data_IF_884504000637
#
_entry.id   IF_884504000637
#
_cell.length_a   1.000
_cell.length_b   1.000
_cell.length_c   1.000
_cell.angle_alpha   90.00
_cell.angle_beta   90.00
_cell.angle_gamma   90.00
#
_symmetry.space_group_name_H-M   'P 1'
#
loop_
_entity.id
_entity.type
_entity.pdbx_description
1 polymer ?
#
# COMPACT_ATOMS: atom_id res chain seq x y z
N UNK A 1 15.18 8.49 -26.98
CA UNK A 1 14.00 9.30 -26.96
C UNK A 1 14.34 10.11 -25.34
N UNK A 2 13.88 11.64 -25.71
CA UNK A 2 14.01 12.22 -24.10
C UNK A 2 12.81 12.50 -24.21
N UNK A 3 12.50 11.75 -22.46
CA UNK A 3 10.71 12.18 -22.18
C UNK A 3 10.69 13.33 -21.44
N UNK A 4 9.69 14.30 -21.87
CA UNK A 4 9.45 15.59 -21.58
C UNK A 4 8.50 15.32 -20.49
N UNK A 5 8.62 15.85 -18.90
CA UNK A 5 8.12 15.85 -17.54
C UNK A 5 7.12 16.95 -17.71
N UNK A 6 6.27 17.13 -17.26
CA UNK A 6 5.39 18.58 -16.98
C UNK A 6 5.40 18.55 -14.94
N UNK A 7 6.16 19.76 -14.73
CA UNK A 7 6.80 19.90 -13.57
C UNK A 7 5.53 20.44 -12.57
N UNK A 8 4.78 19.58 -12.62
CA UNK A 8 3.12 19.73 -11.33
C UNK A 8 3.98 19.08 -10.34
N UNK A 9 2.90 19.34 -9.56
CA UNK A 9 2.99 18.79 -8.17
C UNK A 9 3.25 17.48 -7.99
N UNK A 10 2.99 16.58 -8.75
CA UNK A 10 3.09 14.90 -8.97
C UNK A 10 4.51 15.13 -9.10
N UNK A 11 5.58 15.79 -10.31
CA UNK A 11 6.61 15.88 -10.28
C UNK A 11 7.63 16.02 -8.73
N UNK A 12 7.16 17.13 -8.31
CA UNK A 12 7.30 18.10 -7.15
C UNK A 12 7.31 16.57 -6.33
N UNK A 13 6.56 15.90 -5.97
CA UNK A 13 6.37 14.74 -5.31
C UNK A 13 7.02 13.59 -5.17
N UNK A 14 7.18 13.40 -6.69
CA UNK A 14 8.39 12.39 -6.91
C UNK A 14 9.80 12.75 -6.49
N UNK A 15 10.29 13.57 -6.73
CA UNK A 15 11.71 14.44 -6.51
C UNK A 15 11.58 14.37 -4.74
N UNK A 16 10.74 14.80 -4.17
CA UNK A 16 10.25 15.29 -2.63
C UNK A 16 10.87 14.02 -2.31
N UNK A 17 10.54 12.54 -2.48
CA UNK A 17 10.08 11.17 -2.28
C UNK A 17 11.83 11.18 -2.44
N UNK A 18 12.13 10.83 -3.46
CA UNK A 18 13.78 10.41 -3.98
C UNK A 18 14.76 11.40 -2.48
N UNK A 19 14.38 12.36 -2.84
CA UNK A 19 15.20 13.71 -1.65
C UNK A 19 15.25 12.73 -0.15
N UNK A 20 13.91 12.64 0.25
CA UNK A 20 13.56 12.17 1.65
C UNK A 20 14.35 10.70 1.54
N UNK A 21 14.23 9.82 0.53
CA UNK A 21 14.90 8.20 0.90
C UNK A 21 16.44 8.65 0.45
N UNK A 22 16.93 9.63 0.74
CA UNK A 22 18.89 10.22 0.43
C UNK A 22 19.15 9.30 -0.96
N UNK A 23 18.15 9.49 -2.45
CA UNK A 23 18.62 9.40 -3.20
C UNK A 23 18.07 7.12 -4.24
N UNK A 24 17.80 6.78 -3.04
CA UNK A 24 17.52 5.16 -2.92
C UNK A 24 16.91 5.08 -4.04
N UNK A 25 15.80 5.73 -4.76
CA UNK A 25 14.82 5.32 -5.67
C UNK A 25 15.24 6.54 -7.00
N UNK A 26 16.27 6.91 -7.05
CA UNK A 26 16.72 7.99 -8.22
C UNK A 26 17.13 7.03 -9.45
N UNK A 27 16.26 7.60 -10.15
CA UNK A 27 16.35 6.56 -11.87
C UNK A 27 15.95 5.23 -11.86
N UNK A 28 15.32 4.68 -10.64
CA UNK A 28 14.85 3.32 -10.42
C UNK A 28 13.89 3.19 -11.26
N UNK A 29 13.85 2.05 -12.06
CA UNK A 29 12.57 1.45 -12.51
C UNK A 29 11.99 -0.06 -12.20
N UNK A 30 11.11 -0.39 -12.58
CA UNK A 30 10.80 -1.44 -11.95
C UNK A 30 11.12 -3.00 -12.85
N UNK A 31 12.10 -2.82 -13.97
CA UNK A 31 12.98 -3.53 -14.24
C UNK A 31 13.99 -3.51 -13.50
N UNK A 32 14.61 -2.79 -12.70
CA UNK A 32 15.88 -2.77 -11.83
C UNK A 32 15.55 -4.29 -10.89
N UNK A 33 14.71 -4.24 -10.58
CA UNK A 33 14.18 -4.90 -9.20
C UNK A 33 13.76 -6.44 -9.53
N UNK A 34 13.61 -6.59 -10.88
CA UNK A 34 13.00 -7.96 -11.49
C UNK A 34 13.75 -9.10 -11.04
N UNK A 35 15.02 -8.76 -11.23
CA UNK A 35 16.23 -10.06 -10.97
C UNK A 35 16.75 -10.47 -9.93
N UNK A 36 16.51 -9.06 -9.03
CA UNK A 36 16.43 -9.46 -7.47
C UNK A 36 15.60 -9.96 -6.74
N UNK A 37 14.62 -9.68 -6.92
CA UNK A 37 13.12 -10.03 -6.61
C UNK A 37 13.24 -12.06 -6.95
N UNK A 38 13.46 -11.94 -8.37
CA UNK A 38 13.76 -13.42 -9.06
C UNK A 38 14.22 -14.32 -8.30
N UNK A 39 15.37 -13.77 -7.95
CA UNK A 39 16.41 -14.53 -6.99
C UNK A 39 16.12 -14.43 -5.66
N UNK A 40 15.12 -13.93 -5.10
CA UNK A 40 14.80 -13.69 -3.64
C UNK A 40 15.98 -12.89 -3.04
N UNK A 41 16.76 -12.15 -3.60
CA UNK A 41 18.08 -11.07 -3.13
C UNK A 41 17.49 -10.27 -2.49
N UNK A 42 16.01 -9.54 -2.99
CA UNK A 42 15.32 -8.52 -2.28
C UNK A 42 13.51 -9.04 -1.78
N UNK A 43 12.76 -8.82 -1.14
CA UNK A 43 11.27 -9.04 -1.33
C UNK A 43 10.54 -8.58 -2.77
N UNK A 44 9.61 -9.58 -2.57
CA UNK A 44 8.54 -9.25 -4.03
C UNK A 44 8.02 -8.11 -3.64
N UNK A 45 7.82 -7.10 -4.76
CA UNK A 45 6.90 -5.40 -4.38
C UNK A 45 6.32 -5.81 -5.32
N UNK A 46 4.46 -5.12 -4.74
CA UNK A 46 3.38 -5.27 -5.12
C UNK A 46 2.71 -3.90 -5.00
N UNK A 47 2.05 -2.94 -5.58
CA UNK A 47 1.53 -1.49 -5.29
C UNK A 47 -0.04 -2.00 -5.69
N UNK A 48 -1.06 -1.79 -5.09
CA UNK A 48 -2.33 -1.81 -5.95
C UNK A 48 -3.25 -0.61 -5.81
N UNK A 49 -2.68 0.52 -6.26
CA UNK A 49 -3.53 1.63 -6.43
C UNK A 49 -4.94 1.73 -6.88
N UNK A 50 -5.83 2.22 -6.58
CA UNK A 50 -7.61 2.10 -6.69
C UNK A 50 -7.74 2.80 -8.65
N UNK A 51 -8.27 1.97 -9.00
CA UNK A 51 -9.13 2.80 -10.49
C UNK A 51 -10.07 3.58 -9.75
N UNK A 52 -10.12 4.85 -9.93
CA UNK A 52 -11.47 5.83 -10.21
C UNK A 52 -12.48 5.19 -10.99
N UNK A 53 -12.48 5.38 -12.22
CA UNK A 53 -13.65 4.59 -13.15
C UNK A 53 -14.13 3.88 -12.42
N UNK A 54 -13.99 2.49 -11.76
CA UNK A 54 -14.66 1.34 -11.48
C UNK A 54 -14.35 0.32 -9.95
N UNK A 55 -13.76 1.02 -9.24
CA UNK A 55 -13.25 1.04 -7.98
C UNK A 55 -12.03 -0.51 -7.86
N UNK A 56 -11.88 -1.17 -9.43
CA UNK A 56 -10.79 -2.12 -9.61
C UNK A 56 -9.76 -1.66 -8.80
N UNK A 57 -8.63 -2.28 -8.79
CA UNK A 57 -7.15 -1.97 -8.52
C UNK A 57 -6.43 -2.83 -9.63
N UNK A 58 -5.13 -1.75 -10.03
CA UNK A 58 -3.76 -2.25 -10.71
C UNK A 58 -2.64 -2.69 -9.95
N UNK A 59 -2.59 -4.12 -9.95
CA UNK A 59 -1.17 -4.40 -9.55
C UNK A 59 -0.29 -3.97 -10.19
N UNK A 60 0.76 -3.68 -9.81
CA UNK A 60 2.07 -3.01 -10.50
C UNK A 60 3.45 -4.01 -9.36
N UNK A 61 4.20 -4.82 -10.18
CA UNK A 61 5.14 -5.43 -9.92
C UNK A 61 6.10 -5.76 -10.72
N UNK A 62 6.71 -5.95 -10.49
CA UNK A 62 8.47 -6.16 -11.72
C UNK A 62 7.96 -7.45 -11.78
N UNK A 63 7.40 -8.55 -11.43
CA UNK A 63 7.12 -10.06 -10.87
C UNK A 63 6.44 -10.46 -11.91
N UNK A 64 5.78 -11.55 -12.88
CA UNK A 64 4.68 -11.82 -13.31
C UNK A 64 3.72 -11.99 -11.82
N UNK A 65 2.32 -11.44 -12.21
CA UNK A 65 1.42 -11.44 -10.92
C UNK A 65 -0.40 -11.98 -10.92
N UNK A 66 -0.56 -12.40 -12.69
CA UNK A 66 -1.61 -12.82 -12.62
C UNK A 66 -2.22 -13.30 -12.33
N UNK A 67 -1.63 -14.32 -11.53
CA UNK A 67 -2.15 -15.37 -10.26
C UNK A 67 -2.91 -14.41 -9.30
N UNK A 68 -2.91 -13.28 -9.16
CA UNK A 68 -3.62 -12.15 -8.27
C UNK A 68 -4.89 -11.75 -9.41
N UNK A 69 -4.99 -12.08 -10.49
CA UNK A 69 -6.30 -11.35 -11.24
C UNK A 69 -7.46 -12.11 -11.64
N UNK A 70 -7.16 -13.34 -11.03
CA UNK A 70 -8.39 -14.44 -10.88
C UNK A 70 -8.66 -14.99 -9.62
N UNK A 71 -9.69 -14.79 -8.98
CA UNK A 71 -10.76 -15.47 -8.41
C UNK A 71 -11.41 -16.54 -8.95
N UNK A 72 -10.86 -17.65 -8.18
CA UNK A 72 -11.58 -19.12 -9.24
C UNK A 72 -12.32 -19.60 -7.80
N UNK A 73 -14.04 -18.70 -7.91
CA UNK A 73 -15.07 -18.90 -6.99
C UNK A 73 -15.90 -19.78 -7.32
N UNK A 74 -15.63 -20.78 -7.20
CA UNK A 74 -16.44 -21.99 -7.24
C UNK A 74 -18.40 -21.95 -6.53
N UNK A 75 -18.34 -20.68 -6.02
CA UNK A 75 -19.54 -20.42 -5.62
C UNK A 75 -20.40 -19.73 -6.23
N UNK A 76 -19.81 -19.11 -7.21
CA UNK A 76 -20.54 -18.29 -8.41
C UNK A 76 -20.79 -18.84 -9.74
N UNK A 77 -21.82 -19.54 -9.89
CA UNK A 77 -22.12 -20.29 -10.90
C UNK A 77 -22.56 -19.56 -12.37
N UNK A 78 -22.39 -18.02 -12.76
CA UNK A 78 -22.59 -17.33 -13.69
C UNK A 78 -20.88 -17.09 -14.42
N UNK A 79 -21.14 -16.96 -15.27
CA UNK A 79 -20.21 -16.76 -16.55
C UNK A 79 -19.07 -15.53 -16.07
N UNK A 80 -19.87 -15.30 -15.38
CA UNK A 80 -19.39 -13.52 -15.43
C UNK A 80 -18.26 -13.47 -14.03
N UNK A 81 -16.96 -13.79 -14.21
CA UNK A 81 -16.06 -13.34 -13.19
C UNK A 81 -15.43 -11.75 -13.46
N UNK A 82 -16.26 -11.08 -12.45
CA UNK A 82 -15.41 -9.60 -12.36
C UNK A 82 -13.97 -9.71 -11.76
N UNK A 83 -13.33 -10.06 -12.92
CA UNK A 83 -11.88 -9.30 -12.53
C UNK A 83 -12.21 -8.00 -11.45
N UNK A 84 -11.78 -8.35 -10.19
CA UNK A 84 -11.05 -7.20 -9.43
C UNK A 84 -9.83 -6.41 -9.67
N UNK A 85 -8.95 -7.39 -10.02
CA UNK A 85 -7.39 -6.50 -10.00
C UNK A 85 -7.21 -6.68 -11.65
N UNK A 86 -6.49 -5.48 -12.07
CA UNK A 86 -5.45 -5.41 -12.99
C UNK A 86 -4.19 -5.46 -13.28
N UNK A 87 -3.56 -6.56 -14.18
CA UNK A 87 -2.06 -6.69 -13.42
C UNK A 87 -1.66 -5.68 -15.23
N UNK A 88 -0.54 -4.41 -14.01
CA UNK A 88 -0.06 -3.29 -15.18
C UNK A 88 0.99 -4.10 -16.41
N UNK A 89 1.52 -5.01 -16.36
CA UNK A 89 2.64 -5.21 -17.21
C UNK A 89 1.76 -6.15 -18.23
N UNK A 90 0.35 -6.64 -17.92
CA UNK A 90 -0.52 -7.07 -19.02
C UNK A 90 -1.08 -5.84 -19.75
N UNK A 91 -1.27 -5.06 -18.98
CA UNK A 91 -2.61 -3.92 -19.23
C UNK A 91 -1.16 -3.13 -20.75
N UNK A 92 -0.32 -3.05 -20.25
CA UNK A 92 0.68 -2.24 -21.02
C UNK A 92 2.29 -3.30 -21.57
N UNK A 93 1.54 -4.26 -22.00
CA UNK A 93 2.40 -5.16 -22.35
C UNK A 93 3.62 -4.99 -23.95
N UNK A 94 2.63 -4.12 -24.25
CA UNK A 94 3.48 -3.36 -25.91
C UNK A 94 3.77 -2.31 -25.72
N UNK A 95 4.32 -1.47 -24.24
CA UNK A 95 4.63 -0.26 -24.29
C UNK A 95 5.72 -0.82 -23.44
N UNK A 96 6.40 -1.68 -22.81
CA UNK A 96 7.48 -1.63 -21.88
C UNK A 96 7.65 -1.73 -20.69
N UNK A 97 6.42 -2.44 -19.99
CA UNK A 97 5.45 -1.42 -18.58
C UNK A 97 7.22 -1.68 -17.67
N UNK A 98 7.77 -2.92 -17.63
CA UNK A 98 9.09 -2.77 -16.61
C UNK A 98 9.90 -1.36 -16.34
N UNK A 99 9.46 -0.86 -17.66
CA UNK A 99 10.24 0.65 -17.74
C UNK A 99 9.70 2.19 -17.05
N UNK A 100 8.95 1.86 -16.12
CA UNK A 100 8.21 2.72 -15.46
C UNK A 100 9.26 2.76 -14.11
N UNK A 101 8.87 4.19 -14.14
CA UNK A 101 10.19 4.72 -12.54
C UNK A 101 9.32 4.13 -11.59
N UNK A 102 10.16 3.72 -10.61
CA UNK A 102 9.44 3.58 -8.75
C UNK A 102 9.10 4.38 -8.66
N UNK A 103 9.46 5.41 -8.28
CA UNK A 103 8.67 6.92 -7.94
C UNK A 103 7.22 7.08 -8.80
N UNK A 104 7.24 6.40 -9.93
CA UNK A 104 5.82 7.13 -9.97
C UNK A 104 4.80 5.76 -9.95
N UNK A 105 5.15 4.90 -10.03
CA UNK A 105 4.73 3.50 -8.95
C UNK A 105 4.25 3.91 -7.52
N UNK A 106 4.91 4.17 -6.77
CA UNK A 106 4.86 4.76 -5.46
C UNK A 106 3.85 6.10 -5.67
N UNK A 107 3.81 7.13 -6.65
CA UNK A 107 2.97 8.03 -6.57
C UNK A 107 1.50 7.81 -6.71
N UNK A 108 1.18 6.51 -7.80
CA UNK A 108 0.04 6.10 -8.07
C UNK A 108 -0.68 5.70 -6.92
N UNK A 109 -0.15 4.71 -5.92
CA UNK A 109 -0.19 4.31 -5.02
C UNK A 109 -0.31 5.32 -3.46
N UNK A 110 0.00 6.39 -3.98
CA UNK A 110 0.08 7.09 -2.55
C UNK A 110 -0.93 8.32 -3.12
N UNK A 111 -1.61 8.61 -4.31
CA UNK A 111 -2.23 9.65 -4.81
C UNK A 111 -3.90 10.24 -4.10
N UNK A 112 -3.37 10.81 -3.58
CA UNK A 112 -5.03 11.18 -2.63
C UNK A 112 -5.40 12.50 -3.17
N UNK A 113 -6.79 12.53 -3.74
CA UNK A 113 -7.73 13.14 -3.77
C UNK A 113 -7.43 14.77 -2.90
N UNK A 114 -7.15 15.88 -3.91
CA UNK A 114 -6.83 17.12 -3.28
C UNK A 114 -5.54 17.11 -2.64
N UNK A 115 -4.84 16.28 -2.20
CA UNK A 115 -3.16 16.81 -2.37
C UNK A 115 -2.18 16.46 -3.58
N UNK A 116 -2.65 15.46 -4.15
CA UNK A 116 -1.75 15.05 -5.57
C UNK A 116 -3.13 14.97 -6.93
N UNK A 117 -2.61 15.48 -7.49
CA UNK A 117 -3.62 15.76 -8.89
C UNK A 117 -3.62 14.04 -9.11
N UNK A 118 -4.82 12.83 -9.46
CA UNK A 118 -4.95 11.59 -9.54
C UNK A 118 -3.82 11.23 -10.52
N UNK A 119 -3.59 10.06 -11.06
CA UNK A 119 -2.93 9.77 -12.39
C UNK A 119 -3.64 9.21 -13.66
N UNK A 120 -3.73 10.03 -14.88
CA UNK A 120 -4.29 9.40 -15.40
C UNK A 120 -3.19 8.50 -16.74
N UNK A 121 -3.22 7.27 -16.65
CA UNK A 121 -2.99 6.32 -17.29
C UNK A 121 -3.24 6.10 -19.22
N UNK A 122 -2.32 6.11 -20.11
CA UNK A 122 -2.18 6.07 -21.34
C UNK A 122 -3.27 4.98 -21.96
N UNK A 123 -4.17 4.53 -21.32
CA UNK A 123 -5.37 4.13 -22.03
C UNK A 123 -6.37 4.61 -22.85
N UNK A 124 -7.02 3.77 -23.57
CA UNK A 124 -8.52 4.24 -24.43
C UNK A 124 -9.62 3.43 -23.88
N UNK A 125 -10.36 3.77 -22.91
CA UNK A 125 -10.42 5.00 -22.56
C UNK A 125 -9.87 5.56 -21.45
N UNK A 126 -9.10 6.66 -20.94
CA UNK A 126 -8.32 6.88 -20.03
C UNK A 126 -8.97 6.45 -18.51
N UNK A 127 -7.42 5.85 -18.10
CA UNK A 127 -8.10 4.97 -16.85
C UNK A 127 -7.42 6.23 -15.36
N UNK A 128 -8.05 6.51 -14.85
CA UNK A 128 -7.54 7.48 -13.62
C UNK A 128 -6.90 6.19 -12.03
N UNK A 129 -6.04 6.44 -11.52
CA UNK A 129 -5.71 6.00 -10.61
C UNK A 129 -5.41 6.82 -9.38
N UNK A 130 -5.49 6.60 -7.63
CA UNK A 130 -5.65 7.09 -6.77
C UNK A 130 -5.07 6.12 -5.87
N UNK A 131 -5.09 6.75 -4.66
CA UNK A 131 -4.32 6.06 -3.75
C UNK A 131 -4.95 4.83 -3.36
N UNK A 132 -3.58 3.63 -3.07
CA UNK A 132 -4.19 2.17 -2.59
C UNK A 132 -5.03 1.75 -1.44
N UNK A 133 -5.28 2.77 -0.50
CA UNK A 133 -5.86 3.01 1.04
C UNK A 133 -7.07 2.80 0.94
N UNK A 134 -7.55 3.35 -0.79
CA UNK A 134 -9.36 3.76 -0.63
C UNK A 134 -10.08 2.12 -0.84
N UNK A 135 -8.91 1.11 -1.22
CA UNK A 135 -9.44 -0.34 -1.56
C UNK A 135 -8.68 -1.31 -0.86
N UNK A 136 -7.18 -1.10 -0.57
CA UNK A 136 -6.13 -2.28 0.28
C UNK A 136 -5.49 -1.39 1.24
N UNK A 137 -6.52 -0.59 2.22
CA UNK A 137 -5.70 0.14 3.19
C UNK A 137 -4.80 -0.94 3.53
N UNK A 138 -2.88 -0.65 3.81
CA UNK A 138 -2.45 -1.44 4.13
C UNK A 138 -1.47 -2.30 3.59
N UNK A 139 -2.09 -2.51 2.61
CA UNK A 139 -2.28 -3.81 1.55
C UNK A 139 -2.60 -5.20 2.24
N UNK A 140 -3.42 -5.55 3.26
CA UNK A 140 -3.62 -6.43 3.26
C UNK A 140 -4.19 -7.58 3.06
N UNK A 141 -5.27 -7.06 1.76
CA UNK A 141 -5.86 -7.75 1.26
C UNK A 141 -5.06 -8.15 0.23
N UNK A 142 -4.08 -7.63 -0.49
CA UNK A 142 -2.93 -7.88 -1.79
C UNK A 142 -2.52 -9.06 -0.94
N UNK A 143 -1.96 -8.95 0.68
CA UNK A 143 -0.95 -10.40 0.94
C UNK A 143 -2.00 -11.38 1.29
N UNK A 144 -3.33 -10.82 2.07
CA UNK A 144 -3.94 -12.74 1.59
C UNK A 144 -4.47 -13.28 0.66
N UNK A 145 -4.63 -12.41 -0.32
CA UNK A 145 -4.96 -13.32 -1.90
C UNK A 145 -3.34 -14.13 -1.93
N UNK A 146 -2.89 -13.09 -1.90
CA UNK A 146 -1.24 -14.07 -2.43
C UNK A 146 -0.92 -15.19 -1.29
N UNK A 147 -1.14 -15.13 -0.03
CA UNK A 147 -1.28 -16.21 0.85
C UNK A 147 -2.07 -17.13 0.47
N UNK A 148 -3.93 -17.08 0.06
CA UNK A 148 -4.40 -17.52 -0.32
C UNK A 148 -4.07 -18.62 -1.73
N UNK A 149 -3.31 -18.11 -2.67
CA UNK A 149 -3.11 -18.47 -4.12
C UNK A 149 -1.91 -19.37 -3.63
N UNK A 150 -1.17 -19.49 -2.45
CA UNK A 150 0.14 -19.91 -2.21
C UNK A 150 0.11 -21.10 -0.69
N UNK A 151 -1.29 -20.98 -0.44
CA UNK A 151 -1.74 -21.74 0.57
C UNK A 151 -0.99 -22.90 1.12
N UNK A 152 -1.05 -24.41 0.46
CA UNK A 152 -0.60 -25.55 0.31
C UNK A 152 0.55 -25.62 0.19
N UNK A 153 0.79 -24.65 -0.36
CA UNK A 153 2.90 -24.93 -0.77
C UNK A 153 3.88 -23.98 0.68
N UNK A 154 2.72 -22.81 0.94
CA UNK A 154 3.20 -22.25 2.20
C UNK A 154 3.49 -22.78 3.39
N UNK A 155 2.41 -23.77 3.60
CA UNK A 155 1.68 -24.70 4.71
C UNK A 155 2.95 -26.28 4.81
N UNK A 156 3.07 -26.60 3.84
CA UNK A 156 4.13 -27.24 3.22
C UNK A 156 5.89 -27.31 3.36
N UNK A 157 6.33 -25.62 3.19
CA UNK A 157 7.05 -25.56 2.60
C UNK A 157 8.04 -24.78 3.80
N UNK A 158 6.89 -24.18 4.76
CA UNK A 158 7.22 -22.64 5.70
C UNK A 158 7.29 -23.20 6.95
N UNK A 159 7.59 -22.67 8.14
CA UNK A 159 6.97 -22.63 9.50
C UNK A 159 5.72 -22.04 9.99
N UNK A 160 5.37 -21.03 8.64
CA UNK A 160 3.87 -20.08 9.13
C UNK A 160 4.29 -19.12 8.15
N UNK A 161 3.62 -17.91 8.50
CA UNK A 161 3.32 -16.71 8.29
C UNK A 161 3.58 -15.61 8.89
N UNK A 162 4.31 -14.63 8.86
CA UNK A 162 4.41 -13.44 9.60
C UNK A 162 3.65 -12.35 9.16
N UNK A 163 2.61 -11.67 9.01
CA UNK A 163 1.91 -10.61 8.55
C UNK A 163 2.68 -9.46 9.20
N UNK A 164 3.20 -8.75 8.68
CA UNK A 164 3.89 -7.19 9.39
C UNK A 164 2.88 -5.99 8.71
N UNK A 165 2.57 -5.40 9.54
CA UNK A 165 1.15 -4.50 9.33
C UNK A 165 1.99 -3.16 9.96
N UNK A 166 2.24 -2.43 8.79
CA UNK A 166 2.80 -1.17 9.32
C UNK A 166 1.64 0.57 8.74
N UNK A 167 1.86 1.03 9.72
CA UNK A 167 0.79 2.13 10.13
C UNK A 167 1.06 2.93 10.16
N UNK A 168 0.13 4.31 9.82
CA UNK A 168 0.41 5.81 10.30
C UNK A 168 0.10 6.16 11.48
N UNK A 169 -0.93 5.29 12.23
CA UNK A 169 -0.97 5.48 13.89
C UNK A 169 -1.86 4.22 14.25
N UNK A 170 -2.01 4.32 15.65
CA UNK A 170 -2.47 3.69 16.68
C UNK A 170 -3.66 2.92 16.17
N UNK A 171 -4.33 1.57 16.41
CA UNK A 171 -5.47 1.28 15.93
C UNK A 171 -6.78 1.77 17.02
N UNK A 172 -6.30 2.14 17.92
CA UNK A 172 -7.54 2.67 18.86
C UNK A 172 -8.04 4.03 18.73
N UNK A 173 -9.00 3.95 18.83
CA UNK A 173 -10.37 4.93 18.57
C UNK A 173 -10.20 5.78 19.71
N UNK A 174 -9.78 7.12 19.41
CA UNK A 174 -9.63 8.46 19.95
C UNK A 174 -11.34 9.02 18.93
N UNK A 175 -12.22 9.12 20.10
CA UNK A 175 -13.29 9.65 19.30
C UNK A 175 -12.45 11.30 19.44
N UNK A 176 -12.14 12.04 17.79
CA UNK A 176 -11.82 13.53 18.06
C UNK A 176 -12.96 14.63 17.97
N UNK A 177 -12.74 15.06 18.86
CA UNK A 177 -13.95 16.25 19.08
C UNK A 177 -13.92 17.29 17.56
N UNK A 178 -14.97 17.31 16.85
CA UNK A 178 -14.79 17.82 15.39
C UNK A 178 -14.54 19.27 15.63
N UNK A 179 -14.65 19.91 16.82
CA UNK A 179 -14.75 21.38 16.69
C UNK A 179 -13.16 22.62 17.13
N UNK A 180 -12.09 21.71 16.97
CA UNK A 180 -11.16 22.51 16.71
C UNK A 180 -10.40 22.66 14.99
N UNK A 181 -10.70 22.75 14.27
CA UNK A 181 -10.64 22.98 13.01
C UNK A 181 -10.15 24.62 12.37
N UNK A 182 -9.29 24.94 11.77
CA UNK A 182 -9.19 26.23 10.97
C UNK A 182 -10.45 26.34 9.92
N UNK A 183 -10.76 27.52 9.21
CA UNK A 183 -11.50 27.46 7.74
C UNK A 183 -10.85 26.77 6.62
N UNK A 184 -9.96 26.33 6.44
CA UNK A 184 -9.19 25.37 5.52
C UNK A 184 -9.83 23.86 5.82
N UNK A 185 -9.16 23.60 7.46
CA UNK A 185 -9.54 22.11 7.72
C UNK A 185 -11.60 22.27 7.79
N UNK A 186 -12.32 23.11 7.77
CA UNK A 186 -13.55 23.02 7.49
C UNK A 186 -14.12 22.52 6.01
N UNK A 187 -12.79 23.24 4.92
CA UNK A 187 -13.71 23.20 3.63
C UNK A 187 -12.80 21.72 2.98
N UNK A 188 -12.06 21.30 3.85
CA UNK A 188 -11.47 19.75 3.55
C UNK A 188 -11.98 18.65 4.52
N UNK A 189 -13.15 19.43 5.42
CA UNK A 189 -13.71 18.54 6.78
C UNK A 189 -14.25 17.32 5.52
N UNK A 190 -15.46 17.37 4.81
CA UNK A 190 -15.81 16.17 4.46
C UNK A 190 -15.00 14.74 3.85
N UNK A 191 -13.66 15.75 2.78
CA UNK A 191 -13.19 14.44 2.37
C UNK A 191 -12.34 13.98 3.17
N UNK A 192 -11.72 14.92 4.48
CA UNK A 192 -11.31 14.01 5.70
C UNK A 192 -11.98 12.77 5.94
N UNK A 193 -13.03 13.36 6.39
CA UNK A 193 -14.38 12.94 7.17
C UNK A 193 -14.72 11.49 6.23
N UNK A 194 -14.14 12.06 5.25
CA UNK A 194 -15.00 9.99 4.41
C UNK A 194 -13.62 9.35 4.34
N UNK A 195 -12.31 9.50 4.18
CA UNK A 195 -11.17 8.85 4.43
C UNK A 195 -10.83 8.85 5.88
N UNK A 196 -11.09 9.15 6.75
CA UNK A 196 -11.00 8.35 8.11
C UNK A 196 -12.17 7.37 8.08
N UNK A 197 -13.76 7.58 7.66
CA UNK A 197 -14.42 6.66 7.91
C UNK A 197 -14.43 5.28 6.75
N UNK A 198 -13.59 5.80 5.86
CA UNK A 198 -13.38 4.54 5.46
C UNK A 198 -12.01 3.72 5.61
N UNK A 199 -11.09 4.62 6.46
CA UNK A 199 -9.78 3.42 6.50
C UNK A 199 -10.45 2.78 8.24
N UNK A 200 -11.48 3.59 8.94
CA UNK A 200 -12.09 2.58 9.59
C UNK A 200 -12.66 1.56 9.45
N UNK A 201 -13.55 1.79 8.28
CA UNK A 201 -14.73 0.50 8.10
C UNK A 201 -13.47 -0.32 7.58
N UNK A 202 -12.80 0.11 6.81
CA UNK A 202 -11.51 -1.13 6.43
C UNK A 202 -11.04 -1.60 7.22
N UNK A 203 -10.48 -0.91 8.64
CA UNK A 203 -9.94 -1.67 9.72
C UNK A 203 -11.16 -2.69 10.41
N UNK A 204 -12.21 -2.86 10.62
CA UNK A 204 -13.18 -3.74 10.36
C UNK A 204 -13.39 -4.29 10.20
N UNK A 205 -12.85 -4.26 8.26
CA UNK A 205 -13.36 -5.87 7.85
C UNK A 205 -12.07 -6.14 7.47
N UNK A 206 -10.52 -5.68 7.30
CA UNK A 206 -9.58 -6.34 7.95
C UNK A 206 -9.78 -7.07 9.19
N UNK A 207 -9.94 -6.75 9.97
CA UNK A 207 -10.38 -7.59 11.48
C UNK A 207 -10.85 -8.82 11.13
N UNK A 208 -12.05 -8.80 10.43
CA UNK A 208 -13.18 -10.05 10.14
C UNK A 208 -12.69 -10.72 9.03
N UNK A 209 -11.29 -10.42 8.21
CA UNK A 209 -10.57 -10.93 7.34
C UNK A 209 -9.95 -11.85 7.85
N UNK A 210 -8.94 -11.23 8.55
CA UNK A 210 -7.72 -11.93 9.94
C UNK A 210 -8.55 -13.17 10.75
N UNK A 211 -9.34 -12.68 11.29
CA UNK A 211 -10.18 -13.47 12.20
C UNK A 211 -10.04 -15.12 11.12
N UNK A 212 -10.52 -15.23 10.03
CA UNK A 212 -11.57 -15.84 9.29
C UNK A 212 -10.06 -16.79 8.74
N UNK A 213 -8.40 -16.26 8.49
CA UNK A 213 -6.96 -16.95 7.76
C UNK A 213 -7.30 -18.51 8.48
N UNK A 214 -7.75 -19.02 9.73
CA UNK A 214 -7.63 -19.79 10.19
C UNK A 214 -8.14 -21.10 9.89
N UNK A 215 -9.55 -20.65 9.48
CA UNK A 215 -10.59 -21.50 8.80
C UNK A 215 -10.01 -21.67 7.46
N UNK A 216 -9.01 -21.32 6.65
CA UNK A 216 -9.02 -21.63 5.33
C UNK A 216 -7.25 -22.12 5.31
N UNK A 217 -6.10 -21.61 6.16
CA UNK A 217 -4.85 -21.88 6.12
C UNK A 217 -4.45 -22.72 6.72
N UNK A 218 -3.82 -23.65 7.20
CA UNK A 218 -3.52 -24.91 7.70
C UNK A 218 -2.08 -25.00 8.66
N UNK A 219 -1.53 -23.44 8.23
CA UNK A 219 -0.10 -23.14 8.93
C UNK A 219 0.01 -22.22 10.27
N UNK A 220 0.76 -22.27 10.76
CA UNK A 220 0.97 -21.08 11.33
C UNK A 220 0.64 -19.65 11.17
N UNK A 221 -0.43 -18.24 11.66
CA UNK A 221 -0.53 -17.48 11.11
C UNK A 221 -0.17 -16.33 12.37
N UNK A 222 0.83 -15.09 12.49
CA UNK A 222 0.70 -14.45 13.08
C UNK A 222 0.85 -12.78 12.44
N UNK A 223 0.37 -12.44 13.40
CA UNK A 223 0.29 -10.33 12.43
C UNK A 223 1.05 -9.99 13.73
N UNK A 224 1.70 -9.02 12.90
CA UNK A 224 2.53 -8.16 13.57
C UNK A 224 2.42 -6.74 13.18
N UNK A 225 1.93 -6.08 14.18
CA UNK A 225 1.95 -4.46 13.63
C UNK A 225 2.33 -3.48 14.54
N UNK A 226 3.15 -2.74 13.43
CA UNK A 226 4.02 -1.36 13.75
C UNK A 226 3.11 -0.13 13.57
N UNK A 227 3.47 0.85 14.19
CA UNK A 227 2.84 2.25 13.79
C UNK A 227 3.51 3.54 13.97
N UNK A 228 3.50 4.81 13.29
CA UNK A 228 4.28 5.91 13.75
C UNK A 228 3.70 6.21 15.02
N UNK A 229 4.40 5.78 16.29
CA UNK A 229 4.51 6.58 17.59
C UNK A 229 5.07 7.93 17.76
N UNK A 230 3.70 8.67 18.17
CA UNK A 230 3.72 10.08 18.47
C UNK A 230 3.52 10.08 19.68
N UNK A 231 4.28 11.44 20.38
CA UNK A 231 4.20 12.25 21.55
C UNK A 231 3.29 13.11 21.89
N UNK A 232 2.74 13.44 22.47
CA UNK A 232 1.34 14.65 22.50
C UNK A 232 2.44 16.09 22.14
N UNK A 233 1.85 16.63 20.79
CA UNK A 233 2.70 17.57 20.29
C UNK A 233 3.98 17.51 19.42
N UNK A 234 4.46 16.37 18.99
CA UNK A 234 5.58 16.22 18.23
C UNK A 234 4.51 15.19 16.88
N UNK A 235 3.43 16.16 16.41
CA UNK A 235 2.78 14.99 15.42
C UNK A 235 3.68 15.18 13.89
N UNK A 236 4.18 13.65 13.81
CA UNK A 236 4.48 13.81 12.26
C UNK A 236 3.37 14.35 11.35
N UNK A 237 4.21 15.30 10.25
CA UNK A 237 3.11 15.82 8.95
C UNK A 237 2.87 14.92 7.79
N UNK A 238 1.43 14.77 8.03
CA UNK A 238 1.15 14.03 6.98
C UNK A 238 1.78 14.38 5.19
N UNK A 239 2.38 15.09 5.15
CA UNK A 239 3.18 16.16 4.29
C UNK A 239 4.45 15.35 3.20
N UNK A 240 4.75 15.21 2.10
CA UNK A 240 5.80 14.96 2.03
C UNK A 240 7.43 15.86 1.95
N UNK A 241 6.53 17.10 2.39
CA UNK A 241 7.67 17.99 3.07
C UNK A 241 8.24 17.53 4.80
N UNK A 242 8.69 16.59 4.82
CA UNK A 242 9.89 16.09 5.89
C UNK A 242 10.18 17.32 6.35
N UNK A 243 10.15 17.87 7.45
CA UNK A 243 11.55 18.43 8.24
C UNK A 243 12.68 17.31 8.89
N UNK A 244 13.55 18.28 9.27
CA UNK A 244 14.51 17.35 10.11
C UNK A 244 14.10 16.56 11.68
N UNK A 245 12.94 17.03 12.11
CA UNK A 245 12.37 16.87 13.34
C UNK A 245 11.57 15.57 13.05
N UNK A 246 10.75 15.83 11.79
CA UNK A 246 9.65 14.40 11.38
C UNK A 246 10.68 13.41 11.31
N UNK A 247 11.79 13.93 10.19
CA UNK A 247 12.39 12.39 10.07
C UNK A 247 13.17 12.21 11.46
N UNK A 248 13.71 12.64 12.00
CA UNK A 248 13.81 11.99 13.87
C UNK A 248 12.62 11.36 14.21
N UNK A 249 11.39 12.22 14.41
CA UNK A 249 10.50 11.20 15.00
C UNK A 249 10.00 10.09 14.35
N UNK A 250 9.88 9.82 12.84
CA UNK A 250 9.80 8.67 12.50
C UNK A 250 11.16 7.91 12.43
N UNK A 251 12.26 8.20 12.81
CA UNK A 251 13.33 6.81 13.06
C UNK A 251 13.16 6.70 14.85
N UNK A 252 13.10 7.66 15.08
CA UNK A 252 12.82 6.85 17.07
C UNK A 252 11.33 6.26 17.33
N UNK A 253 10.40 6.09 15.91
CA UNK A 253 8.80 6.02 16.73
C UNK A 253 9.02 4.22 17.05
N UNK A 254 9.99 3.91 16.38
CA UNK A 254 9.97 2.10 16.60
C UNK A 254 10.45 1.79 17.82
N UNK A 255 10.91 2.99 18.61
CA UNK A 255 10.86 2.47 20.36
C UNK A 255 10.04 3.60 21.18
N UNK A 256 9.17 3.59 20.41
CA UNK A 256 7.80 4.30 21.26
C UNK A 256 6.45 3.76 21.27
N UNK A 257 5.49 3.60 22.07
CA UNK A 257 4.34 3.73 21.88
C UNK A 257 4.51 1.24 22.38
N UNK A 258 3.62 0.90 21.56
CA UNK A 258 3.99 -0.68 21.47
C UNK A 258 5.07 -1.45 20.62
N UNK A 259 5.47 -0.56 19.87
CA UNK A 259 6.38 -0.86 18.66
C UNK A 259 7.76 -1.62 19.54
N UNK A 260 8.33 -1.32 21.09
CA UNK A 260 8.99 -2.19 21.52
C UNK A 260 7.97 -3.55 21.28
N UNK A 261 7.02 -3.87 21.80
CA UNK A 261 6.45 -4.79 22.49
C UNK A 261 6.63 -5.91 20.88
N UNK A 262 5.92 -5.27 20.06
CA UNK A 262 5.99 -5.67 18.67
C UNK A 262 7.51 -6.57 18.13
N UNK A 263 8.29 -5.55 18.39
CA UNK A 263 9.83 -5.99 18.22
C UNK A 263 10.12 -7.08 18.74
N UNK A 264 10.33 -7.37 19.86
CA UNK A 264 10.00 -8.58 21.16
C UNK A 264 9.60 -9.54 20.44
N UNK A 265 8.09 -9.17 20.17
CA UNK A 265 7.05 -10.34 19.42
C UNK A 265 7.45 -11.12 18.38
N UNK A 266 8.12 -10.35 17.29
CA UNK A 266 8.82 -10.54 15.81
C UNK A 266 9.91 -11.10 16.33
N UNK A 267 10.70 -10.96 17.04
CA UNK A 267 11.91 -11.36 17.19
C UNK A 267 11.77 -13.06 17.96
N UNK A 268 10.63 -13.62 18.41
CA UNK A 268 9.85 -14.66 19.26
C UNK A 268 9.51 -15.24 18.62
N UNK A 269 9.07 -14.85 17.06
CA UNK A 269 8.14 -15.89 16.07
C UNK A 269 9.17 -16.36 14.83
N UNK A 270 10.55 -15.25 15.03
CA UNK A 270 11.23 -16.26 14.33
C UNK A 270 12.68 -16.18 14.41
N UNK A 271 13.05 -17.13 15.76
CA UNK A 271 13.24 -18.41 16.70
C UNK A 271 12.77 -19.59 16.28
#
# INVERSE_FOLDING_TARGET
>A
GSYTYTKDRGYSFEKKLVENLEGVFEDTRLYNNYLPEKEAQIPMLIYSPAVVNDGRRILISPQPISYLTYFNDSVYTSTYHSMENLEFTKLFEDNNPLNLRMTSAMRMNATFPYILPMVSLPTEPPIEVMDAGVRDNYGLKTSLDFMRVFKDWIAQNTSGVILIELRDKQKYFDVENPNNGTIISRLFAPAGAFYANTTKTHDYTNDQILSSVPDWFDGEFDVVTFYMAQDKGEEISMSWHLTSLDKKNIRESINRGDNPQSTARLLELLK
#
